data_IF_765040433871
#
_entry.id   IF_765040433871
#
_cell.length_a   1.000
_cell.length_b   1.000
_cell.length_c   1.000
_cell.angle_alpha   90.00
_cell.angle_beta   90.00
_cell.angle_gamma   90.00
#
_symmetry.space_group_name_H-M   'P 1'
#
loop_
_entity.id
_entity.type
_entity.pdbx_description
1 polymer ?
#
# COMPACT_ATOMS: atom_id res chain seq x y z
N UNK A 1 11.52 23.38 0.52
CA UNK A 1 12.21 22.46 0.50
C UNK A 1 11.05 21.18 -0.37
N UNK A 2 11.48 20.49 -0.96
CA UNK A 2 10.70 19.43 -1.89
C UNK A 2 10.11 18.52 -1.21
N UNK A 3 9.09 18.05 -1.32
CA UNK A 3 8.28 16.90 -0.64
C UNK A 3 8.75 15.37 -1.73
N UNK A 4 9.62 14.83 -0.48
CA UNK A 4 10.37 13.52 -0.81
C UNK A 4 9.18 12.67 -1.44
N UNK A 5 8.88 12.54 -2.77
CA UNK A 5 7.70 11.46 -3.47
C UNK A 5 8.36 10.63 -4.02
N UNK A 6 8.24 9.48 -3.51
CA UNK A 6 8.82 7.94 -3.67
C UNK A 6 7.49 7.25 -4.67
N UNK A 7 8.32 6.13 -5.18
CA UNK A 7 7.29 5.16 -5.87
C UNK A 7 6.93 3.77 -4.64
N UNK A 8 5.96 3.53 -4.55
CA UNK A 8 5.47 3.14 -3.80
C UNK A 8 4.75 1.61 -4.61
N UNK A 9 5.34 0.29 -4.72
CA UNK A 9 4.59 -1.07 -5.37
C UNK A 9 3.93 -1.66 -4.00
N UNK A 10 2.41 -2.06 -4.92
CA UNK A 10 1.69 -2.29 -4.35
C UNK A 10 0.90 -3.81 -4.81
N UNK A 11 0.53 -4.68 -3.91
CA UNK A 11 -0.17 -5.90 -4.44
C UNK A 11 -1.98 -5.64 -4.14
N UNK A 12 -2.85 -5.46 -4.90
CA UNK A 12 -3.80 -5.48 -5.20
C UNK A 12 -4.79 -6.30 -5.62
N UNK A 13 -5.63 -6.45 -4.83
CA UNK A 13 -6.76 -7.54 -5.06
C UNK A 13 -7.30 -7.13 -5.89
N UNK A 14 -8.01 -7.21 -7.62
CA UNK A 14 -8.60 -6.75 -8.49
C UNK A 14 -10.01 -6.61 -8.24
N UNK A 15 -10.73 -7.48 -8.21
CA UNK A 15 -12.07 -8.11 -7.26
C UNK A 15 -12.41 -8.89 -6.53
N UNK A 16 -13.25 -9.07 -6.44
CA UNK A 16 -13.89 -10.33 -5.00
C UNK A 16 -13.69 -11.74 -6.10
N UNK A 17 -13.29 -12.76 -4.94
CA UNK A 17 -12.68 -13.95 -5.88
C UNK A 17 -13.41 -15.01 -5.38
N UNK A 18 -14.06 -15.51 -6.33
CA UNK A 18 -15.45 -16.89 -6.39
C UNK A 18 -14.57 -18.25 -6.29
N UNK A 19 -14.27 -19.17 -5.43
CA UNK A 19 -13.61 -20.34 -5.65
C UNK A 19 -12.07 -19.98 -5.24
N UNK A 20 -11.18 -20.68 -5.93
CA UNK A 20 -9.73 -20.95 -5.57
C UNK A 20 -9.09 -19.26 -5.62
N UNK A 21 -8.08 -18.62 -5.41
CA UNK A 21 -7.41 -17.41 -5.53
C UNK A 21 -6.45 -17.87 -6.58
N UNK A 22 -5.98 -17.06 -7.97
CA UNK A 22 -5.44 -17.13 -9.00
C UNK A 22 -4.69 -16.17 -8.41
N UNK A 23 -3.12 -15.87 -9.23
CA UNK A 23 -2.36 -14.68 -9.44
C UNK A 23 -2.87 -13.69 -10.44
N UNK A 24 -3.84 -13.78 -11.36
CA UNK A 24 -4.15 -13.11 -11.87
C UNK A 24 -5.75 -12.20 -11.22
N UNK A 25 -6.11 -12.41 -9.93
CA UNK A 25 -6.63 -11.64 -9.66
C UNK A 25 -6.05 -10.84 -8.57
N UNK A 26 -4.81 -10.80 -8.52
CA UNK A 26 -3.64 -9.98 -7.76
C UNK A 26 -3.19 -8.72 -8.90
N UNK A 27 -2.68 -7.63 -8.58
CA UNK A 27 -2.11 -6.52 -9.87
C UNK A 27 -0.99 -6.42 -9.17
N UNK A 28 0.02 -6.20 -9.29
CA UNK A 28 0.99 -5.23 -9.26
C UNK A 28 1.32 -3.69 -9.49
N UNK A 29 0.48 -2.64 -8.47
CA UNK A 29 0.64 -1.14 -8.84
C UNK A 29 1.56 -0.45 -8.31
N UNK A 30 2.16 0.58 -9.19
CA UNK A 30 3.46 1.47 -8.41
C UNK A 30 2.36 3.23 -8.54
N UNK A 31 2.44 3.33 -7.05
CA UNK A 31 1.27 4.78 -6.91
C UNK A 31 3.09 5.59 -6.07
N UNK A 32 2.57 6.55 -6.12
CA UNK A 32 3.64 7.84 -5.18
C UNK A 32 3.22 8.33 -4.01
N UNK A 33 3.72 8.09 -3.38
CA UNK A 33 3.78 8.19 -1.74
C UNK A 33 4.89 9.44 -1.08
N UNK A 34 3.75 10.63 -0.47
CA UNK A 34 5.03 11.08 0.19
C UNK A 34 5.57 10.29 1.64
N UNK A 35 6.48 10.94 2.15
CA UNK A 35 6.77 10.40 2.98
C UNK A 35 6.78 11.49 4.35
N UNK A 36 5.41 11.50 4.59
CA UNK A 36 5.04 12.66 5.24
C UNK A 36 3.45 12.07 5.85
N UNK A 37 3.17 11.79 7.08
CA UNK A 37 1.68 11.80 7.58
C UNK A 37 0.62 12.65 7.01
N UNK A 38 -0.43 12.66 6.76
CA UNK A 38 -1.72 13.10 6.25
C UNK A 38 -1.62 14.77 7.63
N UNK A 39 -1.68 16.16 6.88
CA UNK A 39 -2.04 16.61 7.96
C UNK A 39 -3.59 17.31 8.30
N UNK A 40 -4.18 16.81 9.48
CA UNK A 40 -5.20 16.53 9.81
C UNK A 40 -6.00 15.80 9.59
N UNK A 41 -7.55 15.45 10.58
CA UNK A 41 -7.90 14.28 10.47
C UNK A 41 -7.73 13.43 11.57
N UNK A 42 -8.55 12.18 11.91
CA UNK A 42 -8.52 11.00 12.51
C UNK A 42 -7.06 10.51 12.57
N UNK A 43 -6.14 10.83 12.60
CA UNK A 43 -4.81 10.32 11.97
C UNK A 43 -3.73 10.05 13.54
N UNK A 44 -4.50 10.55 14.88
CA UNK A 44 -4.20 10.49 15.85
C UNK A 44 -3.21 9.40 16.12
N UNK A 45 -2.16 9.61 16.23
CA UNK A 45 -0.95 8.16 16.81
C UNK A 45 -0.72 6.93 15.14
N UNK A 46 -1.01 7.70 14.09
CA UNK A 46 -0.83 7.05 12.79
C UNK A 46 0.61 7.06 12.78
N UNK A 47 0.88 5.75 12.01
CA UNK A 47 2.53 5.82 11.69
C UNK A 47 2.84 5.30 10.34
N UNK A 48 3.70 5.87 9.62
CA UNK A 48 4.08 5.45 8.40
C UNK A 48 5.18 4.47 8.35
N UNK A 49 5.12 3.20 7.86
CA UNK A 49 5.86 1.95 7.67
C UNK A 49 6.46 2.13 6.77
N UNK A 50 8.07 1.37 6.71
CA UNK A 50 8.15 0.56 5.31
C UNK A 50 7.94 -1.04 6.10
N UNK A 51 7.18 -1.63 5.09
CA UNK A 51 7.16 -3.17 5.22
C UNK A 51 8.24 -3.60 4.98
N UNK A 52 9.39 -4.67 5.56
CA UNK A 52 10.13 -5.51 5.54
C UNK A 52 9.89 -6.77 5.18
N UNK A 53 8.85 -7.45 5.29
CA UNK A 53 8.32 -8.88 5.56
C UNK A 53 7.30 -9.04 5.08
N UNK A 54 6.22 -9.78 4.83
CA UNK A 54 4.80 -9.88 4.41
C UNK A 54 4.87 -11.44 4.99
N UNK A 55 4.07 -12.02 5.88
CA UNK A 55 3.27 -13.10 6.21
C UNK A 55 2.01 -14.01 5.15
N UNK A 56 2.63 -15.42 4.75
CA UNK A 56 0.85 -15.81 4.24
C UNK A 56 0.54 -16.32 4.97
N UNK A 57 -0.82 -15.78 5.74
CA UNK A 57 -1.40 -17.47 6.42
C UNK A 57 -2.55 -17.18 5.98
#
# INVERSE_FOLDING_TARGET
MAEEEVSNKQVILKNYVSGFPKESDMEVKTTALKLKLPDGGDYSGAILVKNLYLSLC
#
